data_IF_210009216770
#
_entry.id   IF_210009216770
#
_cell.length_a   1.000
_cell.length_b   1.000
_cell.length_c   1.000
_cell.angle_alpha   90.00
_cell.angle_beta   90.00
_cell.angle_gamma   90.00
#
_symmetry.space_group_name_H-M   'P 1'
#
loop_
_entity.id
_entity.type
_entity.pdbx_description
1 polymer ?
#
# COMPACT_ATOMS: atom_id res chain seq x y z
N UNK A 1 14.35 4.87 -0.21
CA UNK A 1 15.31 4.09 -1.43
C UNK A 1 15.40 4.44 -2.76
N UNK A 2 16.45 4.00 -3.59
CA UNK A 2 16.47 4.42 -4.99
C UNK A 2 16.45 3.11 -5.67
N UNK A 3 15.84 3.11 -6.66
CA UNK A 3 15.81 1.83 -7.37
C UNK A 3 17.27 1.62 -8.22
N UNK A 4 18.00 0.47 -8.50
CA UNK A 4 19.14 0.06 -8.93
C UNK A 4 18.61 -0.93 -10.10
N UNK A 5 18.82 -1.04 -11.50
CA UNK A 5 18.80 -1.66 -12.71
C UNK A 5 17.94 -1.58 -13.36
N UNK A 6 17.54 -2.24 -14.15
CA UNK A 6 16.36 -2.66 -15.54
C UNK A 6 15.60 -3.69 -15.68
N UNK A 7 14.25 -3.42 -14.89
CA UNK A 7 13.67 -4.46 -15.04
C UNK A 7 12.41 -4.48 -15.61
N UNK A 8 12.53 -4.48 -16.55
CA UNK A 8 11.37 -4.31 -17.61
C UNK A 8 10.09 -5.25 -17.39
N UNK A 9 9.25 -5.13 -17.55
CA UNK A 9 8.35 -6.07 -17.12
C UNK A 9 8.20 -6.52 -16.29
N UNK A 10 8.69 -5.91 -14.76
CA UNK A 10 8.05 -6.34 -13.37
C UNK A 10 7.13 -5.17 -13.17
N UNK A 11 6.23 -5.93 -12.52
CA UNK A 11 5.17 -5.31 -12.13
C UNK A 11 5.43 -4.01 -10.85
N UNK A 12 6.07 -4.79 -9.74
CA UNK A 12 6.69 -4.09 -8.72
C UNK A 12 7.57 -3.10 -9.24
N UNK A 13 8.55 -3.22 -10.01
CA UNK A 13 9.88 -2.20 -10.54
C UNK A 13 9.00 -0.78 -11.28
N UNK A 14 7.91 -1.53 -12.00
CA UNK A 14 7.61 -0.14 -12.74
C UNK A 14 6.31 0.69 -11.58
N UNK A 15 5.61 0.04 -10.78
CA UNK A 15 5.15 0.52 -9.46
C UNK A 15 6.02 1.22 -8.85
N UNK A 16 6.95 0.75 -8.11
CA UNK A 16 8.21 1.88 -8.00
C UNK A 16 8.90 2.38 -8.09
N UNK A 17 9.17 2.49 -10.04
CA UNK A 17 9.61 3.12 -10.53
C UNK A 17 8.68 4.66 -10.59
N UNK A 18 7.60 4.35 -11.47
CA UNK A 18 6.93 5.33 -10.65
C UNK A 18 6.42 6.38 -9.58
N UNK A 19 6.42 5.74 -8.36
CA UNK A 19 6.32 6.35 -7.27
C UNK A 19 7.68 7.12 -6.90
N UNK A 20 9.01 6.80 -7.61
CA UNK A 20 10.13 7.32 -6.98
C UNK A 20 10.70 8.54 -6.28
N UNK A 21 9.76 9.33 -7.32
CA UNK A 21 9.85 11.20 -6.54
C UNK A 21 9.32 11.36 -5.38
N UNK A 22 8.32 10.43 -5.26
CA UNK A 22 7.61 10.47 -3.99
C UNK A 22 8.33 9.77 -2.70
N UNK A 23 9.34 9.17 -2.74
CA UNK A 23 10.34 9.02 -1.70
C UNK A 23 11.06 9.62 -1.13
N UNK A 24 11.83 10.68 -2.19
CA UNK A 24 12.54 11.74 -1.77
C UNK A 24 12.18 12.44 -0.24
N UNK A 25 13.22 12.37 0.84
CA UNK A 25 13.02 12.93 1.91
C UNK A 25 12.19 14.44 1.75
N UNK A 26 12.86 15.01 1.16
CA UNK A 26 12.08 16.44 1.13
C UNK A 26 10.58 16.01 0.50
N UNK A 27 10.42 15.64 -0.07
CA UNK A 27 8.57 15.07 -0.41
C UNK A 27 7.96 14.58 0.69
N UNK A 28 8.58 13.27 0.96
CA UNK A 28 7.89 12.39 2.55
C UNK A 28 8.31 13.56 3.60
N UNK A 29 8.97 14.44 3.63
CA UNK A 29 8.86 15.31 5.65
C UNK A 29 7.42 16.41 5.23
N UNK A 30 6.71 16.74 4.19
CA UNK A 30 5.80 17.20 4.13
C UNK A 30 4.54 16.45 4.77
N UNK A 31 4.61 15.15 4.70
CA UNK A 31 3.35 14.39 5.31
C UNK A 31 4.11 12.72 6.17
N UNK A 32 5.16 13.61 7.18
CA UNK A 32 6.07 12.62 7.40
C UNK A 32 5.63 11.91 8.41
N UNK A 33 4.21 11.88 9.00
CA UNK A 33 3.79 10.10 9.54
C UNK A 33 3.20 9.55 8.56
N UNK A 34 2.77 9.93 7.59
CA UNK A 34 2.15 9.46 6.17
C UNK A 34 2.96 8.56 4.98
N UNK A 35 4.31 9.29 5.19
CA UNK A 35 5.12 8.50 4.02
C UNK A 35 6.23 8.10 5.20
N UNK A 36 6.12 7.58 6.34
CA UNK A 36 6.76 7.12 7.64
C UNK A 36 7.15 5.95 6.29
N UNK A 37 8.24 4.86 6.69
CA UNK A 37 7.92 3.10 5.88
C UNK A 37 9.61 2.56 6.90
N UNK A 38 9.30 1.57 7.51
CA UNK A 38 10.09 0.75 8.23
C UNK A 38 11.02 0.24 7.41
N UNK A 39 11.34 0.19 6.26
CA UNK A 39 12.28 -0.19 5.63
C UNK A 39 13.84 0.45 6.07
N UNK A 40 13.46 1.56 6.07
CA UNK A 40 15.09 2.00 6.65
C UNK A 40 15.02 3.10 8.01
N UNK A 41 14.68 3.18 8.71
CA UNK A 41 14.19 3.86 10.04
C UNK A 41 15.18 3.71 11.33
N UNK A 42 15.56 4.60 11.90
CA UNK A 42 16.80 4.76 13.17
C UNK A 42 15.60 5.32 14.65
N UNK A 43 15.29 4.86 15.33
CA UNK A 43 14.49 5.48 16.47
C UNK A 43 14.84 5.40 17.81
N UNK A 44 14.57 5.84 18.84
CA UNK A 44 15.22 5.97 20.49
C UNK A 44 14.87 4.80 21.06
N UNK A 45 15.37 3.81 21.66
CA UNK A 45 14.95 2.76 22.30
C UNK A 45 13.65 2.52 22.89
N UNK A 46 14.07 4.12 23.94
CA UNK A 46 13.02 3.84 25.28
C UNK A 46 11.72 4.23 24.59
N UNK A 47 11.52 5.27 23.27
CA UNK A 47 10.04 5.28 22.50
C UNK A 47 9.86 4.05 21.78
N UNK A 48 11.00 3.22 20.98
CA UNK A 48 9.94 1.92 21.00
C UNK A 48 9.67 1.18 21.75
N UNK A 49 9.90 1.24 22.86
CA UNK A 49 9.56 0.18 23.78
C UNK A 49 8.05 0.65 24.40
N UNK A 50 7.61 2.38 24.38
CA UNK A 50 6.55 2.57 25.06
C UNK A 50 5.82 2.02 23.83
N UNK A 51 6.37 2.56 22.40
CA UNK A 51 5.64 2.53 21.33
C UNK A 51 5.77 1.73 20.31
N UNK A 52 5.75 -0.02 20.99
CA UNK A 52 6.02 -1.16 19.79
C UNK A 52 5.23 -1.37 18.74
N UNK A 53 5.46 -1.22 17.68
CA UNK A 53 4.94 -1.78 16.37
C UNK A 53 3.38 -2.85 16.56
N UNK A 54 2.25 -2.46 16.41
CA UNK A 54 1.14 -3.05 16.45
C UNK A 54 1.14 -4.66 15.63
N UNK A 55 1.14 -5.70 16.85
CA UNK A 55 0.74 -6.63 16.02
C UNK A 55 -0.13 -7.04 15.80
N UNK A 56 -1.59 -7.01 16.02
CA UNK A 56 -2.93 -6.88 15.12
C UNK A 56 -2.73 -6.73 13.30
N UNK A 57 -1.30 -6.30 13.26
CA UNK A 57 -1.38 -6.10 11.60
C UNK A 57 -0.40 -7.97 10.97
N UNK A 58 -1.04 -8.54 11.31
CA UNK A 58 -0.57 -9.96 10.67
C UNK A 58 -1.15 -9.65 9.51
N UNK A 59 -0.18 -10.30 8.03
CA UNK A 59 0.09 -10.35 7.09
C UNK A 59 0.88 -9.45 6.70
N UNK A 60 0.93 -8.91 5.17
CA UNK A 60 1.58 -8.15 4.90
C UNK A 60 0.96 -6.46 4.19
N UNK A 61 1.66 -5.59 4.82
CA UNK A 61 1.30 -3.84 4.49
C UNK A 61 0.48 -3.34 5.79
N UNK A 62 0.93 -2.16 5.48
CA UNK A 62 0.44 -1.11 6.33
C UNK A 62 0.66 -0.82 7.59
N UNK A 63 1.67 -1.76 8.35
CA UNK A 63 2.06 -2.02 9.44
C UNK A 63 2.85 -0.59 9.65
N UNK A 64 3.35 -0.42 8.37
CA UNK A 64 4.25 1.02 8.11
C UNK A 64 3.82 2.39 9.14
N UNK A 65 2.43 2.46 7.92
CA UNK A 65 1.39 3.82 7.76
C UNK A 65 0.63 3.41 9.53
N UNK A 66 0.31 2.22 10.12
CA UNK A 66 -0.26 2.32 11.49
C UNK A 66 0.84 2.88 12.72
N UNK A 67 1.87 2.69 12.10
CA UNK A 67 2.88 2.82 13.11
C UNK A 67 3.45 4.35 13.05
N UNK A 68 3.39 4.86 11.80
CA UNK A 68 3.33 6.40 11.42
C UNK A 68 2.23 6.97 12.44
N UNK A 69 0.90 6.28 12.15
CA UNK A 69 -0.40 7.12 12.94
C UNK A 69 0.06 7.15 14.29
N UNK A 70 0.47 5.82 14.61
CA UNK A 70 0.66 5.80 16.43
C UNK A 70 1.82 6.57 16.83
N UNK A 71 2.81 7.14 16.19
CA UNK A 71 3.88 8.01 16.50
C UNK A 71 3.53 9.56 16.04
N UNK A 72 2.21 9.95 15.40
CA UNK A 72 1.81 10.98 15.19
C UNK A 72 1.18 11.44 16.92
N UNK A 73 -0.12 10.41 16.88
CA UNK A 73 -0.76 10.66 18.02
C UNK A 73 0.38 10.66 19.12
N UNK A 74 1.57 9.92 19.90
CA UNK A 74 2.19 10.27 20.41
C UNK A 74 2.95 11.29 20.77
N UNK A 75 3.13 12.32 19.56
CA UNK A 75 3.28 13.36 19.65
C UNK A 75 4.91 13.91 19.31
N UNK A 76 5.33 12.18 19.16
CA UNK A 76 6.68 12.06 18.43
C UNK A 76 6.97 12.33 17.15
N UNK A 77 8.15 13.36 17.04
CA UNK A 77 8.42 13.82 15.64
C UNK A 77 9.16 12.90 14.93
N UNK A 78 8.88 12.65 13.38
CA UNK A 78 9.51 12.06 12.36
C UNK A 78 10.23 13.16 11.53
N UNK A 79 11.28 12.57 10.99
CA UNK A 79 12.72 13.78 10.33
C UNK A 79 12.82 12.46 9.41
N UNK A 80 12.77 12.97 8.49
CA UNK A 80 13.31 12.13 6.71
C UNK A 80 14.80 12.70 6.46
N UNK A 81 15.30 11.71 6.46
CA UNK A 81 16.77 12.24 6.27
C UNK A 81 16.99 11.61 4.54
N UNK A 82 18.24 12.18 3.65
CA UNK A 82 18.41 11.79 2.37
C UNK A 82 19.30 10.62 2.55
N UNK A 83 18.78 9.62 3.30
CA UNK A 83 20.12 8.00 3.54
C UNK A 83 19.35 7.28 2.18
N UNK A 84 19.46 7.14 1.10
CA UNK A 84 18.43 6.18 0.42
C UNK A 84 19.30 4.56 0.39
N UNK A 85 18.70 3.49 0.39
CA UNK A 85 19.04 2.14 0.34
C UNK A 85 18.81 1.84 -0.77
N UNK A 86 19.35 1.12 -1.58
CA UNK A 86 19.51 0.16 -3.17
C UNK A 86 18.68 -0.73 -2.72
N UNK A 87 17.40 -0.65 -3.83
CA UNK A 87 16.18 -1.47 -4.05
C UNK A 87 16.40 -2.14 -5.33
N UNK A 88 16.88 -3.18 -5.50
CA UNK A 88 17.71 -3.51 -6.59
C UNK A 88 17.07 -5.32 -6.82
N UNK A 89 16.45 -6.09 -6.04
CA UNK A 89 15.96 -7.21 -5.95
C UNK A 89 13.80 -7.14 -6.11
N UNK A 90 13.63 -7.58 -7.25
CA UNK A 90 12.35 -7.50 -7.17
C UNK A 90 11.32 -8.96 -7.66
N UNK A 91 10.73 -9.73 -6.68
CA UNK A 91 9.94 -10.58 -6.83
C UNK A 91 9.22 -10.78 -8.26
N UNK A 92 8.93 -11.90 -8.61
CA UNK A 92 7.48 -12.31 -9.55
C UNK A 92 6.40 -11.39 -10.03
N UNK A 93 5.88 -11.03 -10.68
CA UNK A 93 5.00 -10.55 -11.18
C UNK A 93 3.53 -11.13 -10.34
N UNK A 94 3.54 -12.57 -10.24
CA UNK A 94 2.57 -13.41 -9.05
C UNK A 94 2.54 -13.59 -7.39
N UNK A 95 4.20 -13.36 -7.51
CA UNK A 95 4.39 -13.31 -5.92
C UNK A 95 4.21 -12.09 -5.82
N UNK A 96 4.41 -10.30 -6.19
CA UNK A 96 4.17 -9.16 -5.53
C UNK A 96 2.26 -9.23 -6.01
N UNK A 97 2.05 -9.77 -6.89
CA UNK A 97 0.35 -10.00 -6.82
C UNK A 97 -0.81 -10.32 -5.66
N UNK A 98 0.07 -11.65 -4.89
CA UNK A 98 -0.32 -12.01 -4.02
C UNK A 98 0.06 -11.05 -2.73
N UNK A 99 1.04 -10.58 -2.80
CA UNK A 99 1.67 -9.92 -1.42
C UNK A 99 0.18 -8.41 -1.54
N UNK A 100 0.16 -8.19 -3.18
CA UNK A 100 -0.65 -6.63 -2.89
C UNK A 100 -2.31 -6.86 -2.72
N UNK A 101 -2.89 -8.39 -2.90
CA UNK A 101 -4.47 -8.91 -2.20
C UNK A 101 -4.06 -8.49 -0.65
N UNK A 102 -3.12 -9.53 -0.52
CA UNK A 102 -3.00 -10.04 1.13
C UNK A 102 -3.00 -8.78 1.46
N UNK A 103 -2.17 -7.43 1.21
CA UNK A 103 -2.06 -5.74 1.66
C UNK A 103 -3.70 -5.36 1.54
N UNK A 104 -4.56 -5.59 0.77
CA UNK A 104 -5.53 -4.98 0.69
C UNK A 104 -6.67 -5.56 1.49
N UNK A 105 -6.62 -6.88 1.73
CA UNK A 105 -7.08 -7.93 3.27
C UNK A 105 -6.83 -6.97 4.43
N UNK A 106 -5.44 -6.44 4.58
CA UNK A 106 -5.03 -6.02 5.83
C UNK A 106 -5.39 -4.46 6.02
N UNK A 107 -5.75 -3.80 4.54
CA UNK A 107 -6.17 -2.58 4.53
C UNK A 107 -7.79 -2.51 4.90
N UNK A 108 -8.58 -3.48 4.45
CA UNK A 108 -9.65 -3.57 5.08
C UNK A 108 -9.91 -3.68 6.37
N UNK A 109 -9.34 -4.85 6.90
CA UNK A 109 -9.44 -5.48 8.20
C UNK A 109 -9.30 -4.23 9.22
N UNK A 110 -8.16 -3.31 8.90
CA UNK A 110 -8.04 -2.01 9.21
C UNK A 110 -8.69 -1.13 9.32
N UNK A 111 -9.73 -0.64 8.06
CA UNK A 111 -9.80 0.20 7.39
C UNK A 111 -10.75 1.72 8.14
N UNK A 112 -10.71 1.13 9.51
CA UNK A 112 -11.13 2.36 10.23
C UNK A 112 -10.40 3.19 11.27
N UNK A 113 -9.43 2.84 11.05
CA UNK A 113 -7.97 3.34 11.45
C UNK A 113 -6.99 3.97 10.42
N UNK A 114 -7.17 3.60 9.09
CA UNK A 114 -6.36 3.64 7.67
C UNK A 114 -7.38 4.38 6.73
N UNK A 115 -8.47 4.76 7.10
CA UNK A 115 -9.53 5.74 6.18
C UNK A 115 -8.91 6.73 5.51
N UNK A 116 -7.91 7.91 6.49
CA UNK A 116 -7.59 9.20 6.25
C UNK A 116 -5.93 8.81 5.69
N UNK A 117 -5.55 7.71 5.31
CA UNK A 117 -4.40 7.21 4.61
C UNK A 117 -4.17 6.23 3.51
N UNK A 118 -5.37 5.77 3.29
CA UNK A 118 -5.27 5.28 1.57
C UNK A 118 -6.59 5.97 0.90
N UNK A 119 -6.13 6.41 -0.36
CA UNK A 119 -6.71 6.69 -1.73
C UNK A 119 -7.78 5.38 -1.84
N UNK A 120 -7.88 4.59 -2.05
CA UNK A 120 -8.24 3.03 -2.14
C UNK A 120 -9.62 3.26 -0.80
N UNK A 121 -9.54 3.39 -0.23
CA UNK A 121 -10.66 3.73 0.74
C UNK A 121 -11.11 4.86 0.59
N UNK A 122 -10.49 6.06 0.11
CA UNK A 122 -11.10 7.47 -0.35
C UNK A 122 -12.55 7.11 -1.70
N UNK A 123 -11.84 6.42 -2.67
CA UNK A 123 -12.35 5.94 -3.60
C UNK A 123 -13.55 5.47 -4.00
N UNK A 124 -13.32 4.25 -2.45
CA UNK A 124 -14.19 3.35 -3.03
C UNK A 124 -15.59 3.82 -1.79
N UNK A 125 -15.56 4.69 -1.17
CA UNK A 125 -16.22 5.39 -0.51
C UNK A 125 -17.40 6.36 -0.98
N UNK A 126 -16.56 6.99 -2.10
CA UNK A 126 -17.01 7.48 -3.29
C UNK A 126 -18.40 6.71 -4.24
N UNK A 127 -17.76 5.42 -4.29
CA UNK A 127 -18.50 4.65 -4.95
C UNK A 127 -19.46 4.16 -4.49
N UNK A 128 -19.47 3.73 -2.63
CA UNK A 128 -20.94 3.33 -2.08
C UNK A 128 -21.52 4.44 -2.07
N UNK A 129 -20.78 5.51 -1.65
CA UNK A 129 -22.23 6.53 -1.94
C UNK A 129 -23.04 6.71 -2.79
N UNK A 130 -22.61 6.51 -4.28
CA UNK A 130 -23.50 6.67 -5.21
C UNK A 130 -24.01 4.90 -5.42
N UNK A 131 -23.75 4.32 -4.53
CA UNK A 131 -24.83 3.21 -4.85
C UNK A 131 -24.01 2.24 -6.26
N UNK A 132 -23.01 2.14 -6.53
CA UNK A 132 -22.60 1.53 -7.59
C UNK A 132 -21.64 0.39 -7.43
N UNK A 133 -21.54 0.41 -5.84
CA UNK A 133 -20.24 -0.82 -5.62
C UNK A 133 -21.29 -2.47 -5.60
N UNK A 134 -22.39 -2.35 -5.76
CA UNK A 134 -22.94 -3.77 -6.33
C UNK A 134 -22.64 -3.93 -7.26
N UNK A 135 -22.73 -3.24 -8.03
CA UNK A 135 -22.25 -3.31 -9.56
C UNK A 135 -21.00 -3.92 -10.39
N UNK A 136 -20.20 -2.62 -9.67
CA UNK A 136 -19.06 -2.67 -9.81
C UNK A 136 -18.34 -4.10 -8.95
N UNK A 137 -18.80 -4.63 -8.09
CA UNK A 137 -18.30 -5.36 -7.54
C UNK A 137 -18.44 -6.69 -8.85
N UNK A 138 -19.64 -6.82 -8.64
CA UNK A 138 -20.40 -7.76 -9.59
C UNK A 138 -19.23 -7.92 -11.06
N UNK A 139 -19.15 -6.99 -11.88
CA UNK A 139 -18.32 -6.93 -12.99
C UNK A 139 -17.18 -6.93 -12.86
N UNK A 140 -16.33 -6.65 -11.56
CA UNK A 140 -15.18 -7.20 -11.33
C UNK A 140 -14.89 -8.46 -11.45
N UNK A 141 -16.03 -9.54 -10.91
CA UNK A 141 -15.76 -10.79 -10.55
C UNK A 141 -15.81 -11.44 -12.00
N UNK A 142 -16.61 -10.94 -12.70
CA UNK A 142 -16.54 -11.99 -14.19
C UNK A 142 -14.93 -11.61 -14.52
N UNK A 143 -14.17 -10.25 -14.45
CA UNK A 143 -13.07 -10.47 -15.34
C UNK A 143 -11.73 -10.25 -14.42
N UNK A 144 -12.13 -10.12 -13.33
CA UNK A 144 -10.57 -10.27 -12.10
C UNK A 144 -9.88 -11.32 -12.59
N UNK A 145 -9.98 -12.60 -13.28
CA UNK A 145 -9.03 -13.60 -13.56
C UNK A 145 -8.41 -13.36 -14.53
N UNK A 146 -9.00 -12.64 -15.38
CA UNK A 146 -8.85 -12.53 -16.91
C UNK A 146 -7.46 -11.16 -16.51
N UNK A 147 -7.89 -10.38 -15.11
CA UNK A 147 -7.20 -8.85 -15.58
C UNK A 147 -5.90 -9.33 -14.77
N UNK A 148 -5.83 -10.04 -13.77
CA UNK A 148 -5.20 -10.70 -12.80
C UNK A 148 -4.27 -11.59 -13.62
N UNK A 149 -4.52 -12.33 -14.69
CA UNK A 149 -3.69 -13.02 -15.46
C UNK A 149 -2.79 -11.96 -16.42
N UNK A 150 -3.22 -10.96 -17.03
CA UNK A 150 -2.67 -10.03 -17.82
C UNK A 150 -1.79 -8.97 -17.02
N UNK A 151 -2.09 -8.84 -15.75
CA UNK A 151 -0.99 -7.71 -15.02
C UNK A 151 0.20 -8.76 -14.68
N UNK A 152 0.06 -10.03 -14.79
CA UNK A 152 1.19 -11.02 -13.84
C UNK A 152 1.69 -11.21 -15.75
N UNK A 153 1.64 -11.07 -16.84
CA UNK A 153 1.85 -11.65 -17.84
C UNK A 153 2.30 -10.08 -18.67
N UNK A 154 1.84 -9.07 -18.29
CA UNK A 154 2.35 -8.11 -19.26
C UNK A 154 1.46 -6.94 -18.17
N UNK A 155 2.56 -6.45 -17.36
CA UNK A 155 2.30 -5.48 -16.30
C UNK A 155 1.67 -3.89 -17.16
N UNK A 156 0.67 -3.45 -16.71
CA UNK A 156 0.40 -2.02 -16.97
C UNK A 156 -0.39 -1.41 -15.52
N UNK A 157 -0.12 -0.41 -15.20
CA UNK A 157 -0.10 0.36 -13.91
C UNK A 157 -1.30 0.81 -13.51
N UNK A 158 -2.11 0.99 -14.93
CA UNK A 158 -3.71 1.56 -15.31
C UNK A 158 -4.07 0.21 -14.64
N UNK A 159 -4.07 -1.15 -15.51
CA UNK A 159 -4.84 -1.98 -14.77
C UNK A 159 -4.70 -2.66 -13.54
N UNK A 160 -3.78 -2.58 -13.36
CA UNK A 160 -3.52 -2.75 -11.66
C UNK A 160 -3.82 -2.17 -10.60
N UNK A 161 -4.08 -0.52 -11.24
CA UNK A 161 -4.98 0.00 -10.29
C UNK A 161 -5.99 -0.19 -10.09
N UNK A 162 -6.88 -0.47 -11.32
CA UNK A 162 -7.95 -0.56 -11.54
C UNK A 162 -8.55 -1.95 -11.04
N UNK A 163 -7.66 -2.88 -10.69
CA UNK A 163 -7.56 -4.27 -10.33
C UNK A 163 -7.70 -4.31 -8.33
N UNK A 164 -6.66 -3.46 -7.92
CA UNK A 164 -6.44 -3.27 -6.56
C UNK A 164 -8.20 -2.60 -6.56
N UNK A 165 -9.16 -1.45 -6.99
CA UNK A 165 -10.09 -0.73 -6.52
C UNK A 165 -11.27 -2.24 -6.73
N UNK A 166 -11.14 -2.79 -7.69
CA UNK A 166 -12.04 -3.85 -7.59
C UNK A 166 -12.06 -4.83 -6.61
N UNK A 167 -10.91 -5.37 -6.28
CA UNK A 167 -10.78 -6.24 -5.78
C UNK A 167 -10.83 -5.76 -3.62
N UNK A 168 -11.02 -4.47 -3.67
CA UNK A 168 -10.84 -4.05 -2.46
C UNK A 168 -12.82 -3.97 -2.23
N UNK A 169 -13.34 -3.61 -3.33
CA UNK A 169 -14.57 -3.21 -3.18
C UNK A 169 -14.98 -5.11 -3.12
N UNK A 170 -14.72 -5.77 -3.49
CA UNK A 170 -15.21 -7.10 -3.66
C UNK A 170 -15.08 -8.17 -2.25
N UNK A 171 -13.79 -7.63 -1.81
CA UNK A 171 -13.37 -7.49 0.07
C UNK A 171 -14.81 -7.09 0.80
N UNK A 172 -15.12 -5.33 0.92
CA UNK A 172 -16.32 -5.15 1.32
C UNK A 172 -17.24 -5.79 0.81
N UNK A 173 -17.64 -6.85 0.27
CA UNK A 173 -19.06 -7.14 -0.29
C UNK A 173 -19.25 -8.67 0.33
N UNK A 174 -18.16 -9.58 0.31
CA UNK A 174 -18.47 -10.84 1.07
C UNK A 174 -18.51 -10.66 2.40
N UNK A 175 -17.74 -9.56 2.88
CA UNK A 175 -18.04 -9.73 4.85
C UNK A 175 -19.41 -8.90 5.19
N UNK A 176 -20.46 -8.75 4.48
CA UNK A 176 -21.49 -8.13 5.02
C UNK A 176 -22.54 -9.21 4.69
#
# INVERSE_FOLDING_TARGET
YSIVGNHAGNLRYDYERQAEHSHRASVRQRSCYKDFHTSNFCIDRGIFIAHPLDVSYEGYGYEDVAYGDQLCRAGIPIQHIDNPVGYYDFETNESYMQKVEESLLTLYRHRSQLKDYSRIIAVTAVVERIHLHHLAGALFRLVQNKMRRQIVTCPRLMLFTLYKIGYYINLARCQK
#
